data_IF_491155573535
#
_entry.id   IF_491155573535
#
_cell.length_a   1.000
_cell.length_b   1.000
_cell.length_c   1.000
_cell.angle_alpha   90.00
_cell.angle_beta   90.00
_cell.angle_gamma   90.00
#
_symmetry.space_group_name_H-M   'P 1'
#
loop_
_entity.id
_entity.type
_entity.pdbx_description
1 polymer ?
#
# COMPACT_ATOMS: atom_id res chain seq x y z
N UNK A 1 13.56 -5.23 -7.68
CA UNK A 1 13.01 -4.34 -6.28
C UNK A 1 11.03 -4.25 -6.02
N UNK A 2 11.09 -5.27 -4.88
CA UNK A 2 9.58 -5.54 -4.28
C UNK A 2 9.41 -4.08 -3.22
N UNK A 3 7.87 -4.40 -3.17
CA UNK A 3 7.33 -3.08 -2.68
C UNK A 3 7.62 -2.96 -1.15
N UNK A 4 7.71 -4.09 -0.24
CA UNK A 4 8.05 -4.53 0.83
C UNK A 4 9.13 -4.29 0.99
N UNK A 5 10.29 -4.16 -0.16
CA UNK A 5 11.74 -4.15 -0.09
C UNK A 5 11.97 -2.39 0.02
N UNK A 6 11.51 -1.91 -0.75
CA UNK A 6 11.27 -0.54 -0.62
C UNK A 6 11.04 -0.14 0.40
N UNK A 7 9.75 -0.56 1.08
CA UNK A 7 9.41 -0.17 2.42
C UNK A 7 10.23 -0.32 3.46
N UNK A 8 10.98 -1.17 3.39
CA UNK A 8 12.54 -1.47 4.56
C UNK A 8 13.23 -0.38 4.43
N UNK A 9 13.76 0.10 3.29
CA UNK A 9 14.45 0.76 2.72
C UNK A 9 14.53 2.11 3.45
N UNK A 10 13.03 2.94 3.04
CA UNK A 10 12.82 3.46 3.39
C UNK A 10 12.08 4.07 4.69
N UNK A 11 11.55 3.42 5.60
CA UNK A 11 12.27 2.87 6.99
C UNK A 11 13.32 3.05 7.90
N UNK A 12 14.32 2.25 6.99
CA UNK A 12 15.54 2.92 7.24
C UNK A 12 16.23 4.04 7.46
N UNK A 13 15.72 4.90 5.92
CA UNK A 13 15.89 6.48 5.60
C UNK A 13 15.17 7.49 6.45
N UNK A 14 14.16 6.96 6.23
CA UNK A 14 13.00 8.18 8.14
C UNK A 14 13.90 8.01 8.83
N UNK A 15 14.20 6.86 10.05
CA UNK A 15 15.13 6.82 11.22
C UNK A 15 16.04 7.49 10.94
N UNK A 16 16.94 6.99 9.70
CA UNK A 16 18.03 7.58 9.70
C UNK A 16 17.91 9.57 10.03
N UNK A 17 16.96 10.37 9.26
CA UNK A 17 16.52 11.48 8.81
C UNK A 17 15.62 12.18 10.25
N UNK A 18 15.19 11.29 10.84
CA UNK A 18 13.89 11.73 11.99
C UNK A 18 12.89 11.95 11.53
N UNK A 19 12.48 11.62 10.44
CA UNK A 19 11.23 11.94 9.60
C UNK A 19 10.04 11.03 9.84
N UNK A 20 8.79 10.89 9.58
CA UNK A 20 7.50 10.24 10.05
C UNK A 20 7.94 8.99 8.72
N UNK A 21 7.70 8.22 9.72
CA UNK A 21 7.50 6.53 8.66
C UNK A 21 6.45 7.02 7.62
N UNK A 22 7.31 6.09 6.82
CA UNK A 22 5.86 5.70 5.23
C UNK A 22 4.75 5.08 6.02
N UNK A 23 3.38 4.80 5.88
CA UNK A 23 2.37 3.85 6.21
C UNK A 23 2.88 2.30 5.37
N UNK A 24 2.54 1.21 6.26
CA UNK A 24 3.03 -0.15 5.57
C UNK A 24 2.05 -0.01 4.94
N UNK A 25 2.94 -0.81 3.43
CA UNK A 25 1.85 -1.55 2.50
C UNK A 25 0.82 -2.89 2.23
N UNK A 26 -0.23 -2.56 1.89
CA UNK A 26 -0.58 -3.60 2.35
C UNK A 26 -2.12 -3.25 2.95
N UNK A 27 -1.86 -2.06 3.50
CA UNK A 27 -3.16 -1.84 4.93
C UNK A 27 -4.61 -1.54 4.72
N UNK A 28 -4.42 -1.11 3.00
CA UNK A 28 -5.70 -0.83 2.49
C UNK A 28 -6.24 -1.44 0.81
N UNK A 29 -5.36 -2.23 0.28
CA UNK A 29 -5.19 -3.16 -0.61
C UNK A 29 -6.92 -4.08 -0.72
N UNK A 30 -7.03 -4.48 0.39
CA UNK A 30 -8.07 -5.30 0.01
C UNK A 30 -9.19 -4.76 0.01
N UNK A 31 -9.45 -3.17 0.80
CA UNK A 31 -10.57 -2.47 0.95
C UNK A 31 -10.59 -1.63 -0.62
N UNK A 32 -9.54 -1.77 -1.74
CA UNK A 32 -9.43 -1.44 -2.73
C UNK A 32 -9.88 -2.16 -3.68
N UNK A 33 -9.73 -3.21 -3.47
CA UNK A 33 -9.93 -5.07 -4.37
C UNK A 33 -11.24 -5.40 -4.33
N UNK A 34 -11.60 -4.87 -3.39
CA UNK A 34 -13.45 -5.22 -2.77
C UNK A 34 -14.01 -3.98 -3.71
N UNK A 35 -13.69 -2.79 -3.80
CA UNK A 35 -14.22 -1.70 -4.21
C UNK A 35 -14.04 -2.03 -5.92
N UNK A 36 -12.72 -2.36 -5.92
CA UNK A 36 -13.22 -2.93 -7.61
C UNK A 36 -13.51 -3.84 -8.06
N UNK A 37 -13.55 -5.11 -7.55
CA UNK A 37 -14.53 -6.16 -7.60
C UNK A 37 -16.60 -5.80 -7.65
N UNK A 38 -16.39 -4.63 -6.89
CA UNK A 38 -18.11 -4.42 -6.44
C UNK A 38 -18.28 -3.48 -7.83
N UNK A 39 -17.50 -2.60 -8.85
CA UNK A 39 -17.42 -1.68 -9.43
C UNK A 39 -17.91 -2.62 -10.87
N UNK A 40 -16.76 -3.60 -11.33
CA UNK A 40 -16.47 -4.56 -12.25
C UNK A 40 -17.87 -5.69 -12.03
N UNK A 41 -18.42 -6.02 -11.01
CA UNK A 41 -19.73 -6.56 -10.77
C UNK A 41 -21.31 -5.19 -11.61
N UNK A 42 -20.94 -4.36 -10.86
CA UNK A 42 -21.92 -3.51 -11.90
C UNK A 42 -22.24 -3.26 -13.33
N UNK A 43 -20.87 -3.59 -14.04
CA UNK A 43 -20.33 -3.27 -15.24
C UNK A 43 -21.25 -4.05 -16.44
N UNK A 44 -21.68 -5.46 -15.37
CA UNK A 44 -21.24 -6.64 -16.43
C UNK A 44 -23.41 -7.00 -15.88
N UNK A 45 -23.96 -6.54 -14.87
CA UNK A 45 -25.49 -6.39 -14.51
C UNK A 45 -25.86 -5.26 -15.46
#
# INVERSE_FOLDING_TARGET
MSITQQYLLDLHRTRAHGTPHPPAPGRHDLAVLRALVRRLRRRVS
#
